data_IF_757530191078
#
_entry.id   IF_757530191078
#
_cell.length_a   1.000
_cell.length_b   1.000
_cell.length_c   1.000
_cell.angle_alpha   90.00
_cell.angle_beta   90.00
_cell.angle_gamma   90.00
#
_symmetry.space_group_name_H-M   'P 1'
#
loop_
_entity.id
_entity.type
_entity.pdbx_description
1 polymer ?
#
# COMPACT_ATOMS: atom_id res chain seq x y z
N UNK A 1 -28.76 7.32 0.57
CA UNK A 1 -28.15 5.84 -0.29
C UNK A 1 -26.49 5.44 -0.75
N UNK A 2 -25.77 4.67 0.14
CA UNK A 2 -25.01 4.85 -0.44
C UNK A 2 -24.27 4.22 -1.87
N UNK A 3 -23.13 4.92 -2.72
CA UNK A 3 -22.81 4.34 -4.09
C UNK A 3 -22.54 2.93 -3.52
N UNK A 4 -22.82 2.21 -4.95
CA UNK A 4 -22.49 0.64 -5.51
C UNK A 4 -20.82 0.96 -4.93
N UNK A 5 -19.98 1.51 -5.14
CA UNK A 5 -18.69 1.80 -4.89
C UNK A 5 -18.52 2.70 -3.10
N UNK A 6 -18.22 1.79 -2.37
CA UNK A 6 -17.43 2.52 -1.17
C UNK A 6 -16.09 2.42 -1.27
N UNK A 7 -15.53 4.13 -0.23
CA UNK A 7 -14.07 3.70 -0.48
C UNK A 7 -13.96 3.73 1.28
N UNK A 8 -13.44 3.40 1.88
CA UNK A 8 -12.60 2.79 3.29
C UNK A 8 -10.69 3.66 3.43
N UNK A 9 -11.04 5.08 3.92
CA UNK A 9 -9.66 5.97 4.14
C UNK A 9 -9.90 5.92 5.61
N UNK A 10 -8.66 5.74 6.19
CA UNK A 10 -8.58 5.86 7.55
C UNK A 10 -9.08 7.26 7.84
N UNK A 11 -8.76 8.35 7.45
CA UNK A 11 -8.90 9.34 7.82
C UNK A 11 -10.55 9.96 7.86
N UNK A 12 -11.17 9.42 7.24
CA UNK A 12 -12.83 9.64 6.49
C UNK A 12 -13.14 8.34 7.65
N UNK A 13 -12.53 7.28 8.12
CA UNK A 13 -13.98 6.22 8.46
C UNK A 13 -13.41 6.02 10.01
N UNK A 14 -12.62 6.64 10.32
CA UNK A 14 -12.00 6.43 11.78
C UNK A 14 -12.36 8.35 12.60
N UNK A 15 -13.17 7.99 13.71
CA UNK A 15 -13.47 8.82 14.13
C UNK A 15 -11.80 9.60 14.73
N UNK A 16 -11.85 10.95 14.11
CA UNK A 16 -10.15 11.64 14.66
C UNK A 16 -10.47 12.67 15.42
N UNK A 17 -11.69 12.58 16.37
CA UNK A 17 -12.02 13.93 17.66
C UNK A 17 -11.45 13.92 18.73
N UNK A 18 -11.41 12.71 18.91
CA UNK A 18 -10.80 12.46 20.73
C UNK A 18 -10.35 11.07 20.32
N UNK A 19 -8.78 11.32 21.14
CA UNK A 19 -7.70 10.39 21.30
C UNK A 19 -8.35 8.95 21.67
N UNK A 20 -9.26 8.88 22.62
CA UNK A 20 -9.52 7.25 22.95
C UNK A 20 -10.61 6.40 21.33
N UNK A 21 -11.65 7.28 21.03
CA UNK A 21 -11.89 6.91 19.66
C UNK A 21 -11.18 6.66 18.39
N UNK A 22 -10.44 7.46 18.27
CA UNK A 22 -9.28 7.53 17.27
C UNK A 22 -8.37 5.63 17.56
N UNK A 23 -8.03 5.88 18.56
CA UNK A 23 -6.95 4.47 19.30
C UNK A 23 -7.95 3.03 19.35
N UNK A 24 -9.34 3.38 19.53
CA UNK A 24 -10.29 2.43 19.00
C UNK A 24 -10.61 1.59 17.53
N UNK A 25 -10.77 2.78 16.11
CA UNK A 25 -10.59 3.10 15.44
C UNK A 25 -9.53 2.24 14.90
N UNK A 26 -8.44 2.57 15.13
CA UNK A 26 -6.94 2.11 14.38
C UNK A 26 -7.08 0.62 15.50
N UNK A 27 -7.35 0.50 16.36
CA UNK A 27 -7.52 -1.06 17.51
C UNK A 27 -8.30 -2.12 16.15
N UNK A 28 -9.26 -1.54 15.31
CA UNK A 28 -10.06 -2.60 14.78
C UNK A 28 -9.50 -2.66 13.49
N UNK A 29 -8.37 -1.84 12.82
CA UNK A 29 -8.31 -1.50 11.30
C UNK A 29 -8.02 -3.22 10.78
N UNK A 30 -7.51 -4.23 11.34
CA UNK A 30 -7.69 -5.43 10.74
C UNK A 30 -9.11 -6.18 10.50
N UNK A 31 -10.29 -5.39 11.44
CA UNK A 31 -11.32 -6.01 11.09
C UNK A 31 -12.35 -5.06 10.12
N UNK A 32 -11.56 -3.89 9.77
CA UNK A 32 -11.84 -2.94 8.50
C UNK A 32 -11.62 -3.79 7.39
N UNK A 33 -9.78 -4.03 7.42
CA UNK A 33 -9.74 -4.27 6.31
C UNK A 33 -9.97 -6.23 5.86
N UNK A 34 -10.27 -6.73 6.63
CA UNK A 34 -11.42 -7.71 6.81
C UNK A 34 -12.98 -7.61 6.01
N UNK A 35 -13.30 -6.76 5.74
CA UNK A 35 -14.37 -5.96 5.06
C UNK A 35 -14.52 -5.66 3.80
N UNK A 36 -13.37 -5.22 3.21
CA UNK A 36 -12.87 -4.57 1.97
C UNK A 36 -12.77 -6.10 0.88
N UNK A 37 -13.74 -6.03 -0.47
CA UNK A 37 -12.88 -6.81 -1.40
C UNK A 37 -11.57 -6.63 -2.10
N UNK A 38 -11.22 -5.16 -1.69
CA UNK A 38 -9.75 -4.36 -2.65
C UNK A 38 -9.32 -4.24 -1.71
N UNK A 39 -7.62 -3.85 -1.74
CA UNK A 39 -6.78 -2.53 -1.35
C UNK A 39 -6.17 -2.10 -3.35
N UNK A 40 -6.46 -0.82 -2.55
CA UNK A 40 -5.88 0.30 -3.50
C UNK A 40 -4.79 0.78 -3.44
N UNK A 41 -3.23 0.78 -3.24
CA UNK A 41 -2.19 1.27 -2.94
C UNK A 41 -1.81 2.20 -3.93
N UNK A 42 -1.84 3.60 -3.49
CA UNK A 42 -1.50 4.86 -4.13
C UNK A 42 0.07 5.12 -4.22
N UNK A 43 1.10 4.38 -4.68
CA UNK A 43 2.53 4.43 -4.84
C UNK A 43 3.28 5.53 -5.55
N UNK A 44 3.18 6.62 -4.30
CA UNK A 44 4.13 8.29 -4.55
C UNK A 44 5.45 6.92 -3.98
N UNK A 45 6.95 8.05 -4.44
CA UNK A 45 8.00 8.28 -3.73
C UNK A 45 8.45 8.28 -2.52
N UNK A 46 7.02 8.82 -1.11
CA UNK A 46 7.07 8.70 0.05
C UNK A 46 6.83 7.74 0.58
N UNK A 47 5.83 6.46 0.12
CA UNK A 47 4.72 5.63 0.64
C UNK A 47 5.77 4.89 1.45
N UNK A 48 6.77 4.52 1.06
CA UNK A 48 7.81 3.45 2.10
C UNK A 48 7.69 4.16 3.17
N UNK A 49 7.69 6.23 2.97
CA UNK A 49 8.69 6.87 4.21
C UNK A 49 7.46 6.62 5.13
N UNK A 50 5.94 6.37 4.92
CA UNK A 50 5.29 6.24 5.60
C UNK A 50 4.91 5.29 6.61
N UNK A 51 5.20 5.02 8.18
CA UNK A 51 4.53 4.51 8.73
C UNK A 51 3.16 3.17 8.72
N UNK A 52 2.53 4.75 8.58
CA UNK A 52 1.19 4.07 9.09
C UNK A 52 0.88 3.29 7.30
N UNK A 53 0.96 3.47 5.98
CA UNK A 53 0.90 3.33 4.68
C UNK A 53 1.39 1.62 4.72
N UNK A 54 2.79 1.75 5.18
CA UNK A 54 3.63 -0.02 5.19
C UNK A 54 2.71 -0.73 6.34
N UNK A 55 1.93 -0.10 7.68
CA UNK A 55 1.86 -0.81 8.08
C UNK A 55 0.21 -1.49 7.45
N UNK A 56 -0.63 -0.75 7.10
CA UNK A 56 -1.85 -0.87 6.17
C UNK A 56 -2.00 -1.91 5.44
N UNK A 57 -0.33 -2.23 4.54
CA UNK A 57 -0.51 -3.05 3.65
C UNK A 57 0.22 -4.09 3.63
N UNK A 58 1.10 -3.98 4.83
CA UNK A 58 0.82 -5.40 5.60
C UNK A 58 0.09 -6.13 6.38
N UNK A 59 -0.61 -5.23 6.95
CA UNK A 59 -2.15 -5.79 7.48
C UNK A 59 -2.98 -7.00 6.31
N UNK A 60 -3.20 -5.75 5.15
CA UNK A 60 -3.57 -6.24 4.38
C UNK A 60 -3.09 -7.94 3.15
N UNK A 61 -1.73 -7.60 3.71
CA UNK A 61 -0.67 -9.17 2.94
C UNK A 61 -1.32 -10.53 4.16
N UNK A 62 -1.00 -10.02 5.42
CA UNK A 62 -1.09 -10.94 6.29
C UNK A 62 -2.62 -11.76 6.18
N UNK A 63 -3.34 -10.81 5.81
CA UNK A 63 -4.85 -11.39 6.04
C UNK A 63 -5.09 -12.27 4.90
N UNK A 64 -4.69 -11.98 3.59
CA UNK A 64 -4.96 -12.39 2.25
C UNK A 64 -4.24 -13.52 1.90
N UNK A 65 -4.21 -14.28 1.30
CA UNK A 65 -3.48 -15.41 0.33
C UNK A 65 -2.62 -14.98 -0.57
N UNK A 66 -1.74 -15.37 -1.13
CA UNK A 66 -1.08 -14.57 -2.19
C UNK A 66 -1.99 -14.92 -3.64
N UNK A 67 -2.40 -16.05 -3.41
CA UNK A 67 -3.63 -15.95 -4.55
C UNK A 67 -5.05 -14.83 -4.65
N UNK A 68 -5.42 -14.63 -3.73
CA UNK A 68 -6.28 -13.66 -3.54
C UNK A 68 -5.93 -12.64 -3.93
N UNK A 69 -4.14 -12.20 -3.34
CA UNK A 69 -3.83 -11.00 -3.57
C UNK A 69 -3.52 -10.61 -4.70
N UNK A 70 -3.65 -11.66 -5.75
CA UNK A 70 -3.23 -11.47 -7.27
C UNK A 70 -4.82 -10.26 -7.96
N UNK A 71 -5.78 -10.60 -7.25
CA UNK A 71 -7.17 -10.00 -7.81
C UNK A 71 -7.62 -8.96 -6.97
N UNK A 72 -7.29 -8.80 -5.61
CA UNK A 72 -7.45 -7.99 -4.64
C UNK A 72 -6.87 -6.73 -4.06
N UNK A 73 -5.41 -7.39 -4.32
CA UNK A 73 -4.26 -5.42 -4.32
C UNK A 73 -4.38 -5.41 -6.00
N UNK A 74 -4.58 -4.01 -5.53
CA UNK A 74 -3.98 -2.89 -7.19
C UNK A 74 -3.09 -1.77 -6.64
N UNK A 75 -1.97 -1.77 -7.53
CA UNK A 75 -1.24 -0.71 -7.30
C UNK A 75 -0.87 0.68 -8.29
N UNK A 76 -1.25 1.89 -8.34
CA UNK A 76 -1.19 2.96 -8.99
C UNK A 76 -0.37 3.93 -8.60
N UNK A 77 0.67 3.35 -9.62
CA UNK A 77 1.73 4.74 -9.55
C UNK A 77 1.69 5.87 -10.54
N UNK A 78 2.00 7.15 -9.99
CA UNK A 78 2.15 8.25 -10.79
C UNK A 78 3.83 8.01 -12.04
N UNK A 79 4.53 7.89 -11.48
CA UNK A 79 6.09 7.58 -11.65
C UNK A 79 6.21 6.08 -12.88
N UNK A 80 4.66 5.54 -12.99
CA UNK A 80 4.77 4.31 -13.89
C UNK A 80 3.98 5.03 -15.20
N UNK A 81 3.60 6.21 -15.08
CA UNK A 81 2.47 6.23 -16.20
C UNK A 81 3.19 7.04 -17.23
N UNK A 82 4.78 7.82 -17.02
CA UNK A 82 5.25 8.85 -17.53
C UNK A 82 6.43 8.22 -18.57
N UNK A 83 7.40 7.43 -17.95
CA UNK A 83 8.40 6.75 -18.46
C UNK A 83 8.28 5.54 -19.38
N UNK A 84 7.03 5.07 -19.65
CA UNK A 84 6.53 3.80 -20.51
C UNK A 84 6.11 4.10 -21.33
N UNK A 85 5.83 5.38 -22.26
CA UNK A 85 6.36 5.41 -23.35
C UNK A 85 7.22 4.54 -24.05
N UNK A 86 7.00 3.39 -24.62
CA UNK A 86 7.60 2.62 -25.54
C UNK A 86 8.57 1.31 -25.05
N UNK A 87 9.40 1.75 -23.89
CA UNK A 87 10.05 0.75 -23.55
C UNK A 87 9.67 -0.83 -22.83
N UNK A 88 8.32 -0.57 -22.42
CA UNK A 88 7.99 -1.53 -21.87
C UNK A 88 8.01 -2.59 -22.93
N UNK A 89 7.49 -2.94 -24.26
CA UNK A 89 6.93 -3.73 -25.13
C UNK A 89 8.04 -4.36 -25.72
N UNK A 90 9.42 -4.23 -25.02
CA UNK A 90 10.47 -4.87 -25.74
C UNK A 90 11.71 -5.70 -24.18
N UNK A 91 11.36 -4.96 -23.25
CA UNK A 91 12.17 -5.56 -22.08
C UNK A 91 11.51 -6.25 -21.03
N UNK A 92 10.23 -6.63 -20.74
CA UNK A 92 9.35 -6.73 -19.91
C UNK A 92 9.61 -6.40 -18.64
N UNK A 93 8.66 -6.15 -18.11
CA UNK A 93 8.39 -5.06 -16.45
C UNK A 93 9.61 -5.73 -15.27
N UNK A 94 10.26 -4.55 -14.98
CA UNK A 94 11.03 -4.73 -13.76
C UNK A 94 10.94 -4.09 -12.98
N UNK A 95 11.06 -4.46 -11.48
CA UNK A 95 11.60 -3.33 -10.81
C UNK A 95 12.64 -2.27 -11.21
N UNK A 96 12.70 -0.84 -10.80
CA UNK A 96 14.25 -0.07 -10.91
C UNK A 96 14.76 -0.49 -9.52
N UNK A 97 16.19 -0.35 -9.92
CA UNK A 97 17.42 -0.34 -8.59
C UNK A 97 17.46 0.54 -7.29
N UNK A 98 16.17 1.26 -7.67
CA UNK A 98 15.67 2.51 -6.51
C UNK A 98 14.45 1.88 -5.90
N UNK A 99 13.81 1.21 -6.32
CA UNK A 99 12.65 0.26 -6.39
C UNK A 99 12.95 -1.00 -4.97
N UNK A 100 13.91 -1.42 -5.87
CA UNK A 100 14.86 -2.91 -4.96
C UNK A 100 15.87 -1.98 -4.03
N UNK A 101 16.96 -1.50 -4.19
CA UNK A 101 17.38 -0.57 -2.66
C UNK A 101 16.08 -0.28 -1.36
N UNK A 102 15.44 0.41 -2.04
CA UNK A 102 14.23 1.06 -1.00
C UNK A 102 13.76 -0.47 -0.53
N UNK A 103 13.02 -1.26 -0.61
CA UNK A 103 12.85 -2.39 0.09
C UNK A 103 13.54 -3.22 0.48
N UNK A 104 14.83 -3.25 -0.15
CA UNK A 104 16.02 -4.66 0.49
C UNK A 104 16.38 -3.33 2.35
N UNK A 105 16.57 -1.87 2.11
CA UNK A 105 16.77 -1.09 3.37
C UNK A 105 15.64 -0.67 3.82
N UNK A 106 14.41 -1.36 3.78
CA UNK A 106 13.26 -0.31 4.36
C UNK A 106 13.49 -0.94 6.35
N UNK A 107 13.02 0.15 6.59
CA UNK A 107 12.84 -0.51 8.09
C UNK A 107 11.89 0.63 8.86
N UNK A 108 10.78 0.10 9.74
CA UNK A 108 9.91 0.70 10.09
C UNK A 108 10.48 1.84 10.93
N UNK A 109 11.30 1.37 12.02
CA UNK A 109 12.15 2.49 12.50
C UNK A 109 12.81 3.53 11.84
N UNK A 110 13.01 3.56 11.17
CA UNK A 110 13.17 5.20 10.06
C UNK A 110 11.67 5.73 9.18
N UNK A 111 10.69 4.85 9.10
CA UNK A 111 9.98 5.47 8.24
C UNK A 111 9.30 6.50 9.31
N UNK A 112 8.23 7.59 8.85
CA UNK A 112 7.57 8.52 9.76
C UNK A 112 6.09 8.34 9.78
N UNK A 113 6.00 8.89 10.91
CA UNK A 113 4.06 9.39 10.82
C UNK A 113 3.87 10.61 10.87
N UNK A 114 2.80 11.33 9.91
CA UNK A 114 2.18 12.62 10.44
C UNK A 114 1.97 12.71 11.51
N UNK A 115 1.31 12.39 12.45
CA UNK A 115 1.27 12.49 13.82
C UNK A 115 2.22 11.61 14.60
N UNK A 116 3.33 12.09 15.30
CA UNK A 116 4.60 11.85 16.60
C UNK A 116 3.61 10.79 17.27
N UNK A 117 2.20 11.21 18.04
CA UNK A 117 1.73 10.33 18.81
C UNK A 117 1.62 8.91 18.32
N UNK A 118 1.25 8.36 16.56
CA UNK A 118 0.10 7.21 16.00
C UNK A 118 1.49 6.60 15.94
N UNK A 119 2.75 6.92 15.83
CA UNK A 119 3.94 6.07 15.76
C UNK A 119 4.32 4.97 17.23
N UNK A 120 4.14 5.60 18.30
CA UNK A 120 3.57 4.48 19.47
C UNK A 120 2.77 3.37 19.34
N UNK A 121 1.63 3.84 18.69
CA UNK A 121 0.45 2.89 18.56
C UNK A 121 0.61 1.84 17.12
N UNK A 122 1.50 2.64 16.58
CA UNK A 122 1.22 1.55 15.37
C UNK A 122 2.86 0.27 15.43
N UNK A 123 3.74 1.01 16.42
CA UNK A 123 4.60 0.26 16.86
C UNK A 123 4.30 -0.61 17.73
N UNK A 124 3.82 -0.29 18.37
CA UNK A 124 2.84 -1.39 19.31
C UNK A 124 1.89 -2.42 19.08
N UNK A 125 1.34 -2.05 17.47
CA UNK A 125 0.30 -2.78 16.78
C UNK A 125 1.31 -4.05 15.76
N UNK A 126 2.17 -3.11 15.25
CA UNK A 126 3.34 -4.12 14.74
C UNK A 126 4.13 -5.24 15.67
N UNK A 127 4.39 -5.33 16.86
CA UNK A 127 5.00 -5.65 18.02
C UNK A 127 4.20 -6.72 18.34
N UNK A 128 2.67 -6.92 18.87
CA UNK A 128 1.95 -7.55 18.64
C UNK A 128 1.61 -8.11 17.88
N UNK A 129 1.56 -7.89 16.23
CA UNK A 129 1.11 -9.09 15.54
C UNK A 129 2.46 -9.67 15.08
N UNK A 130 3.42 -8.83 14.49
CA UNK A 130 5.00 -9.65 13.60
C UNK A 130 5.69 -10.29 14.93
N UNK A 131 5.51 -9.93 16.46
CA UNK A 131 6.50 -10.45 17.73
C UNK A 131 7.22 -8.74 17.95
N UNK A 132 7.77 -8.26 16.68
CA UNK A 132 8.94 -7.61 16.68
C UNK A 132 8.93 -6.80 15.76
N UNK A 133 9.46 -5.37 15.51
CA UNK A 133 9.74 -4.19 14.45
C UNK A 133 10.52 -5.35 13.40
N UNK A 134 11.89 -5.56 13.49
CA UNK A 134 12.61 -6.75 13.04
C UNK A 134 11.95 -7.36 12.24
N UNK A 135 10.80 -8.71 12.66
CA UNK A 135 10.16 -9.28 12.10
C UNK A 135 9.36 -8.48 11.72
N UNK A 136 8.42 -7.75 11.12
CA UNK A 136 8.38 -6.89 10.46
C UNK A 136 8.84 -6.46 9.44
N UNK A 137 10.40 -5.92 8.99
CA UNK A 137 10.87 -5.07 8.20
C UNK A 137 11.08 -6.23 7.54
N UNK A 138 11.66 -7.72 8.42
CA UNK A 138 11.85 -9.32 7.38
C UNK A 138 10.81 -9.21 6.70
N UNK A 139 9.73 -9.08 7.06
CA UNK A 139 8.00 -9.21 6.67
C UNK A 139 8.10 -8.89 5.01
N UNK A 140 8.49 -7.18 5.17
CA UNK A 140 8.40 -6.25 4.53
C UNK A 140 9.27 -6.50 2.92
N UNK A 141 10.30 -6.42 3.21
CA UNK A 141 11.42 -6.99 2.58
C UNK A 141 11.33 -8.31 1.82
N UNK A 142 10.40 -9.13 2.78
CA UNK A 142 10.51 -10.30 1.76
C UNK A 142 9.41 -10.65 0.57
N UNK A 143 8.00 -9.72 1.12
CA UNK A 143 7.14 -10.01 0.59
C UNK A 143 7.01 -9.09 -0.31
N UNK A 144 6.99 -7.66 -0.01
CA UNK A 144 6.48 -6.56 -0.89
C UNK A 144 7.50 -6.25 -2.23
N UNK A 145 8.63 -7.29 -2.21
CA UNK A 145 9.30 -6.69 -3.69
C UNK A 145 8.42 -7.91 -4.76
N UNK A 146 8.16 -8.82 -4.70
CA UNK A 146 7.65 -9.52 -5.38
C UNK A 146 5.99 -9.19 -5.56
N UNK A 147 5.71 -8.47 -4.97
CA UNK A 147 3.92 -7.47 -4.73
C UNK A 147 4.24 -6.44 -5.21
N UNK A 148 4.93 -5.37 -5.52
CA UNK A 148 5.36 -4.48 -6.20
C UNK A 148 5.53 -4.82 -7.97
N UNK A 149 6.42 -6.06 -8.29
CA UNK A 149 6.55 -6.10 -9.44
C UNK A 149 5.67 -6.79 -10.41
N UNK A 150 4.40 -7.25 -9.61
CA UNK A 150 3.44 -7.99 -9.72
C UNK A 150 2.20 -6.55 -9.93
N UNK A 151 2.16 -5.78 -9.32
CA UNK A 151 1.35 -4.49 -9.19
C UNK A 151 1.97 -3.81 -10.60
N UNK A 152 3.29 -3.67 -10.67
CA UNK A 152 3.47 -2.95 -11.94
C UNK A 152 3.47 -3.92 -13.08
N UNK A 153 3.61 -5.11 -13.24
CA UNK A 153 2.93 -5.40 -14.17
C UNK A 153 1.65 -5.63 -14.78
N UNK A 154 0.80 -5.95 -13.52
CA UNK A 154 -0.45 -5.56 -13.54
C UNK A 154 -1.29 -3.83 -14.13
N UNK A 155 -0.25 -2.66 -13.32
CA UNK A 155 -0.32 -1.91 -14.28
C UNK A 155 -0.36 -1.43 -15.59
N UNK A 156 1.03 -2.28 -16.39
CA UNK A 156 1.58 -2.21 -17.42
C UNK A 156 0.49 -2.93 -18.40
N UNK A 157 -0.10 -4.03 -17.98
CA UNK A 157 -0.79 -4.96 -19.13
C UNK A 157 -2.18 -4.02 -19.21
N UNK A 158 -2.51 -3.27 -18.44
CA UNK A 158 -3.82 -2.36 -18.76
C UNK A 158 -3.85 -1.30 -19.85
N UNK A 159 -2.78 -1.33 -21.18
CA UNK A 159 -2.30 -0.22 -21.35
C UNK A 159 -3.14 0.66 -22.27
N UNK A 160 -4.11 0.41 -22.97
CA UNK A 160 -5.05 0.92 -24.03
C UNK A 160 -6.34 1.91 -23.22
N UNK A 161 -6.75 1.10 -21.73
CA UNK A 161 -8.09 1.26 -21.01
C UNK A 161 -7.08 2.47 -20.23
N UNK A 162 -6.03 2.29 -19.69
CA UNK A 162 -5.17 3.63 -18.51
C UNK A 162 -5.27 4.78 -19.58
N UNK A 163 -4.60 4.22 -20.73
CA UNK A 163 -4.18 5.50 -21.72
C UNK A 163 -5.25 6.49 -22.04
N UNK A 164 -6.80 5.56 -22.37
CA UNK A 164 -8.09 6.24 -23.27
C UNK A 164 -8.10 7.57 -22.09
N UNK A 165 -8.37 6.49 -20.46
CA UNK A 165 -9.15 7.35 -19.47
C UNK A 165 -8.09 8.55 -19.10
N UNK A 166 -6.75 8.43 -19.01
CA UNK A 166 -6.03 9.42 -18.62
C UNK A 166 -6.28 10.42 -20.08
N UNK A 167 -6.60 10.28 -21.26
CA UNK A 167 -6.65 11.23 -22.18
C UNK A 167 -8.39 12.09 -21.85
N UNK A 168 -8.96 11.36 -21.60
CA UNK A 168 -10.30 11.86 -21.42
C UNK A 168 -10.31 13.03 -20.15
N UNK A 169 -9.62 12.75 -19.23
CA UNK A 169 -8.98 13.49 -18.00
C UNK A 169 -8.64 14.90 -18.25
N UNK A 170 -7.70 14.60 -19.73
CA UNK A 170 -7.06 15.99 -19.90
C UNK A 170 -7.59 17.07 -20.91
N UNK A 171 -8.35 16.30 -21.50
CA UNK A 171 -9.43 17.24 -22.21
C UNK A 171 -10.65 16.66 -22.26
#
# INVERSE_FOLDING_TARGET
>A
RWSKRTVWLDKCCIDQTSDETKQEGIAQLGHFLTKCDTMTVMLGETYFDRLWCTYELACFCDLHSKKELETTLHFVSLEWAWWTRGVWLVRGVKLSEWEINLLDNYSCRDASCFMPKDRGTVLARIRKQWGSEEAFDTFVRKEFPALLLRGKQQFMSRPLKTMWKTLELLF
#
